data_IF_130656778109
#
_entry.id   IF_130656778109
#
_cell.length_a   1.000
_cell.length_b   1.000
_cell.length_c   1.000
_cell.angle_alpha   90.00
_cell.angle_beta   90.00
_cell.angle_gamma   90.00
#
_symmetry.space_group_name_H-M   'P 1'
#
loop_
_entity.id
_entity.type
_entity.pdbx_description
1 polymer ?
#
# COMPACT_ATOMS: atom_id res chain seq x y z
N UNK A 1 -25.39 -11.51 0.45
CA UNK A 1 -26.64 -11.03 0.02
C UNK A 1 -27.13 -11.93 -1.45
N UNK A 2 -26.47 -12.23 -1.50
CA UNK A 2 -26.80 -13.00 -3.00
C UNK A 2 -26.55 -12.26 -4.55
N UNK A 3 -26.07 -11.10 -4.69
CA UNK A 3 -26.05 -10.32 -5.55
C UNK A 3 -24.92 -10.46 -6.30
N UNK A 4 -23.85 -10.81 -5.73
CA UNK A 4 -23.00 -10.92 -6.52
C UNK A 4 -22.33 -12.01 -6.42
N UNK A 5 -21.93 -13.32 -7.36
CA UNK A 5 -21.14 -14.63 -7.06
C UNK A 5 -19.32 -14.62 -6.68
N UNK A 6 -18.69 -13.52 -6.94
CA UNK A 6 -17.58 -13.39 -6.90
C UNK A 6 -17.49 -11.62 -6.39
N UNK A 7 -16.10 -11.12 -5.88
CA UNK A 7 -15.43 -9.90 -5.63
C UNK A 7 -14.31 -9.68 -5.57
N UNK A 8 -13.64 -8.38 -5.89
CA UNK A 8 -12.17 -8.28 -5.63
C UNK A 8 -12.03 -7.80 -4.36
N UNK A 9 -11.70 -8.08 -3.44
CA UNK A 9 -10.97 -7.92 -2.10
C UNK A 9 -10.19 -7.54 -1.91
N UNK A 10 -9.43 -6.40 -0.68
CA UNK A 10 -8.24 -6.73 -0.30
C UNK A 10 -8.09 -6.08 1.24
N UNK A 11 -7.21 -6.58 1.71
CA UNK A 11 -6.47 -6.05 3.16
C UNK A 11 -7.65 -6.96 4.19
N UNK A 12 -7.85 -6.15 5.41
CA UNK A 12 -9.15 -6.65 6.24
C UNK A 12 -10.10 -7.11 6.07
N UNK A 13 -11.22 -6.37 4.90
CA UNK A 13 -11.92 -6.93 4.20
C UNK A 13 -11.70 -8.45 3.81
N UNK A 14 -10.98 -8.52 3.02
CA UNK A 14 -10.57 -9.81 2.39
C UNK A 14 -10.60 -11.34 3.64
N UNK A 15 -9.65 -10.65 3.89
CA UNK A 15 -9.76 -11.61 5.39
C UNK A 15 -10.88 -11.55 6.07
N UNK A 16 -11.38 -11.15 6.22
CA UNK A 16 -12.94 -11.15 7.20
C UNK A 16 -13.84 -11.99 6.62
N UNK A 17 -13.79 -11.98 5.17
CA UNK A 17 -14.92 -12.74 4.11
C UNK A 17 -14.20 -14.47 4.28
N UNK A 18 -13.02 -14.51 3.78
CA UNK A 18 -11.93 -15.73 3.99
C UNK A 18 -12.71 -16.47 5.76
N UNK A 19 -12.58 -15.69 6.61
CA UNK A 19 -13.01 -16.41 8.16
C UNK A 19 -14.53 -16.62 8.26
N UNK A 20 -15.15 -15.88 7.07
CA UNK A 20 -16.76 -16.35 7.26
C UNK A 20 -17.29 -17.75 6.23
N UNK A 21 -16.21 -18.19 5.03
CA UNK A 21 -16.26 -19.31 4.55
C UNK A 21 -15.86 -18.96 2.85
N UNK A 22 -15.40 -17.78 2.92
CA UNK A 22 -15.99 -17.32 1.52
C UNK A 22 -13.96 -18.28 0.78
N UNK A 23 -13.71 -18.13 -0.43
CA UNK A 23 -13.22 -19.15 -1.05
C UNK A 23 -11.82 -18.17 -1.82
N UNK A 24 -10.72 -18.03 -1.91
CA UNK A 24 -9.84 -17.52 -2.48
C UNK A 24 -9.98 -18.23 -4.09
N UNK A 25 -10.80 -17.36 -5.22
CA UNK A 25 -10.30 -18.14 -6.79
C UNK A 25 -9.42 -18.03 -7.22
N UNK A 26 -8.84 -16.60 -7.01
CA UNK A 26 -7.30 -16.44 -7.36
C UNK A 26 -6.98 -14.79 -6.46
N UNK A 27 -5.44 -14.91 -6.87
CA UNK A 27 -4.66 -13.66 -6.46
C UNK A 27 -4.17 -12.54 -7.58
N UNK A 28 -3.75 -11.59 -7.08
CA UNK A 28 -3.64 -10.63 -7.90
C UNK A 28 -1.61 -10.79 -8.28
N UNK A 29 -1.18 -12.71 -7.97
CA UNK A 29 0.25 -12.25 -7.69
C UNK A 29 0.86 -12.83 -8.96
N UNK A 30 1.96 -11.80 -9.21
CA UNK A 30 2.60 -11.62 -10.81
C UNK A 30 1.68 -10.31 -11.27
N UNK A 31 0.95 -10.17 -11.58
CA UNK A 31 -0.03 -9.00 -11.98
C UNK A 31 -0.10 -8.09 -11.69
N UNK A 32 -0.18 -7.76 -10.12
CA UNK A 32 -0.20 -6.34 -9.61
C UNK A 32 0.94 -6.26 -8.34
N UNK A 33 1.40 -5.18 -8.40
CA UNK A 33 2.18 -4.91 -7.00
C UNK A 33 1.42 -3.90 -6.30
N UNK A 34 1.03 -4.43 -5.25
CA UNK A 34 -0.03 -3.46 -3.71
C UNK A 34 0.97 -2.25 -3.31
N UNK A 35 1.52 -1.28 -4.33
CA UNK A 35 1.90 -0.34 -3.75
C UNK A 35 1.12 0.83 -3.04
N UNK A 36 1.51 0.76 -1.52
CA UNK A 36 1.11 2.25 -1.17
C UNK A 36 2.34 3.42 -1.11
N UNK A 37 1.62 4.21 -1.39
CA UNK A 37 2.68 5.64 -1.17
C UNK A 37 1.91 6.85 -0.86
N UNK A 38 3.14 7.59 -0.55
CA UNK A 38 2.39 8.74 0.21
C UNK A 38 2.93 10.06 -1.10
N UNK A 39 1.80 10.52 -1.66
CA UNK A 39 2.07 11.71 -2.44
C UNK A 39 1.25 13.29 -2.09
N UNK A 40 2.32 13.70 -2.62
CA UNK A 40 2.37 15.27 -2.52
C UNK A 40 2.17 16.51 -3.65
N UNK A 41 2.19 17.42 -3.79
CA UNK A 41 1.82 18.27 -4.73
C UNK A 41 2.92 19.00 -5.25
N UNK A 42 3.64 18.82 -6.83
CA UNK A 42 4.88 19.50 -6.88
C UNK A 42 4.99 21.16 -6.52
N UNK A 43 4.10 21.32 -6.15
CA UNK A 43 3.79 23.13 -5.72
C UNK A 43 4.22 22.81 -3.67
N UNK A 44 3.46 22.06 -3.43
CA UNK A 44 3.79 21.80 -1.79
C UNK A 44 5.04 21.70 -1.84
N UNK A 45 5.17 20.66 -2.35
CA UNK A 45 7.05 20.06 -2.07
C UNK A 45 7.94 21.21 -2.17
N UNK A 46 7.79 22.43 -3.38
CA UNK A 46 8.97 23.52 -3.65
C UNK A 46 8.87 24.78 -2.45
N UNK A 47 7.44 24.17 -2.20
CA UNK A 47 7.67 25.86 -1.09
C UNK A 47 7.42 25.09 0.58
N UNK A 48 7.45 23.67 0.64
CA UNK A 48 7.50 23.20 2.04
C UNK A 48 8.28 21.92 2.03
N UNK A 49 9.64 22.48 1.54
CA UNK A 49 10.50 20.81 1.28
C UNK A 49 10.98 20.76 2.77
N UNK A 50 11.08 21.61 3.61
CA UNK A 50 11.04 21.00 5.24
C UNK A 50 10.58 20.49 5.76
N UNK A 51 9.29 20.30 5.74
CA UNK A 51 7.77 19.82 6.13
C UNK A 51 7.43 18.31 5.29
N UNK A 52 8.12 18.33 4.30
CA UNK A 52 8.19 16.94 3.60
C UNK A 52 9.85 15.92 3.63
N UNK A 53 10.62 16.35 3.90
CA UNK A 53 11.83 16.27 4.73
C UNK A 53 11.42 15.98 6.12
N UNK A 54 10.88 16.21 7.24
CA UNK A 54 10.31 16.12 8.71
C UNK A 54 9.63 14.84 8.34
N UNK A 55 8.24 14.94 7.65
CA UNK A 55 7.85 13.82 7.44
C UNK A 55 8.40 12.26 7.05
N UNK A 56 9.09 12.54 6.27
CA UNK A 56 10.05 11.08 5.82
C UNK A 56 10.91 10.94 6.74
N UNK A 57 11.54 11.91 7.47
CA UNK A 57 12.32 11.73 8.94
C UNK A 57 11.37 10.85 9.71
N UNK A 58 9.88 11.80 10.28
CA UNK A 58 9.63 10.96 11.00
C UNK A 58 9.14 9.67 10.46
N UNK A 59 8.52 9.14 9.23
CA UNK A 59 8.23 7.95 8.89
C UNK A 59 9.09 6.68 9.07
N UNK A 60 10.12 7.20 9.06
CA UNK A 60 11.65 6.36 9.23
C UNK A 60 11.85 5.72 10.40
N UNK A 61 11.73 6.87 11.20
CA UNK A 61 11.66 6.79 13.14
C UNK A 61 10.24 5.36 13.16
N UNK A 62 9.09 5.90 12.88
CA UNK A 62 8.16 5.39 13.06
C UNK A 62 8.25 3.40 12.49
N UNK A 63 8.85 3.27 11.58
CA UNK A 63 8.96 2.40 10.85
C UNK A 63 10.36 1.67 11.58
N UNK A 64 11.69 2.48 12.09
CA UNK A 64 12.48 1.97 13.24
C UNK A 64 11.99 1.33 13.91
N UNK A 65 10.66 2.03 14.52
CA UNK A 65 9.96 1.84 16.15
C UNK A 65 9.31 0.56 16.21
N UNK A 66 8.79 0.03 14.97
CA UNK A 66 7.67 -0.80 14.58
C UNK A 66 8.75 -1.95 14.56
N UNK A 67 9.74 -1.89 14.21
CA UNK A 67 10.33 -3.21 13.80
C UNK A 67 11.10 -3.72 15.50
N UNK A 68 11.64 -2.42 16.10
CA UNK A 68 12.09 -2.78 17.26
C UNK A 68 10.96 -2.97 18.40
N UNK A 69 9.71 -3.03 18.44
CA UNK A 69 8.65 -2.83 18.99
C UNK A 69 7.13 -3.14 18.92
N UNK A 70 7.16 -4.57 17.86
CA UNK A 70 6.38 -5.09 16.96
C UNK A 70 5.20 -5.92 17.92
N UNK A 71 5.32 -5.50 19.40
CA UNK A 71 3.87 -5.92 19.52
C UNK A 71 3.47 -4.18 20.28
N UNK A 72 3.68 -3.52 20.52
CA UNK A 72 3.22 -1.87 20.24
C UNK A 72 2.54 -1.65 19.39
N UNK A 73 3.04 -2.08 18.12
CA UNK A 73 2.90 -1.88 16.60
C UNK A 73 1.88 -2.61 16.51
N UNK A 74 1.23 -3.91 16.65
CA UNK A 74 0.14 -4.48 16.18
C UNK A 74 -0.64 -4.11 17.52
N UNK A 75 -0.77 -3.84 19.12
CA UNK A 75 -1.70 -3.14 19.57
C UNK A 75 -2.01 -1.98 18.82
N UNK A 76 -1.41 -0.94 18.49
CA UNK A 76 -1.70 -0.03 17.84
C UNK A 76 -2.82 -0.19 16.26
N UNK A 77 -2.18 -1.20 15.86
CA UNK A 77 -3.12 -1.23 14.76
C UNK A 77 -4.12 -2.37 14.60
N UNK A 78 -4.60 -2.78 16.12
CA UNK A 78 -5.62 -3.47 16.75
C UNK A 78 -6.55 -2.57 16.70
N UNK A 79 -6.13 -1.46 17.28
CA UNK A 79 -6.51 0.03 17.79
C UNK A 79 -7.70 0.71 16.63
N UNK A 80 -6.64 1.14 15.33
CA UNK A 80 -6.91 1.85 14.66
C UNK A 80 -7.78 0.92 13.64
N UNK A 81 -7.93 -0.83 13.46
CA UNK A 81 -8.15 -1.28 12.56
C UNK A 81 -9.92 -1.56 13.10
N UNK A 82 -9.71 -1.87 14.29
CA UNK A 82 -10.93 -2.76 14.81
C UNK A 82 -10.90 -4.01 14.90
N UNK A 83 -9.89 -4.97 14.27
CA UNK A 83 -9.55 -6.04 14.04
C UNK A 83 -8.60 -6.74 15.27
N UNK A 84 -9.43 -8.00 15.01
CA UNK A 84 -8.52 -8.90 16.76
C UNK A 84 -7.30 -8.93 16.43
N UNK A 85 -6.47 -9.30 17.22
CA UNK A 85 -5.31 -9.43 17.41
C UNK A 85 -4.80 -10.21 16.52
N UNK A 86 -5.39 -11.59 16.45
CA UNK A 86 -4.99 -12.69 15.63
C UNK A 86 -4.89 -12.12 14.01
N UNK A 87 -6.06 -11.51 13.71
CA UNK A 87 -6.18 -10.58 12.57
C UNK A 87 -5.04 -9.91 11.64
N UNK A 88 -5.03 -9.20 13.02
CA UNK A 88 -3.77 -7.82 12.59
C UNK A 88 -2.36 -8.57 12.52
N UNK A 89 -2.08 -9.63 13.07
CA UNK A 89 -0.65 -10.40 12.85
C UNK A 89 -0.85 -10.98 11.88
N UNK A 90 -1.68 -11.99 11.70
CA UNK A 90 -1.55 -12.81 10.69
C UNK A 90 -1.54 -11.72 8.87
N UNK A 91 -1.90 -10.79 8.96
CA UNK A 91 -2.14 -9.73 7.70
C UNK A 91 -0.83 -9.07 8.01
N UNK A 92 0.49 -8.81 9.39
CA UNK A 92 1.14 -7.74 9.24
C UNK A 92 2.43 -8.40 8.37
N UNK A 93 2.16 -9.94 8.43
CA UNK A 93 3.70 -10.14 7.40
C UNK A 93 3.62 -10.70 6.09
N UNK A 94 2.62 -9.71 5.65
CA UNK A 94 2.05 -9.99 4.12
C UNK A 94 2.51 -8.57 3.37
N UNK A 95 2.77 -7.23 4.71
CA UNK A 95 2.94 -6.20 4.00
C UNK A 95 4.45 -5.91 3.92
N UNK A 96 5.34 -5.44 3.19
CA UNK A 96 6.74 -4.52 3.30
C UNK A 96 6.23 -3.13 3.54
N UNK A 97 6.86 -3.52 4.86
CA UNK A 97 6.90 -1.87 5.66
C UNK A 97 8.35 -1.08 4.99
N UNK A 98 8.89 -1.30 3.77
CA UNK A 98 10.16 -0.81 3.14
C UNK A 98 9.90 0.42 2.97
N UNK A 99 10.93 1.62 3.06
CA UNK A 99 11.02 2.96 2.39
C UNK A 99 11.31 2.95 0.73
N UNK A 100 12.23 1.86 0.26
CA UNK A 100 12.80 1.75 -0.79
C UNK A 100 11.82 1.63 -1.97
N UNK A 101 12.80 2.64 -2.81
CA UNK A 101 11.99 2.41 -4.22
C UNK A 101 12.90 1.54 -4.85
N UNK A 102 12.69 0.32 -5.14
CA UNK A 102 13.22 -1.15 -6.16
C UNK A 102 12.73 -0.66 -7.50
N UNK A 103 14.11 -0.96 -8.35
CA UNK A 103 13.65 -0.83 -9.45
C UNK A 103 12.66 -1.43 -9.98
N UNK A 104 12.11 -2.79 -9.52
CA UNK A 104 10.87 -3.54 -9.69
C UNK A 104 9.65 -2.64 -8.79
N UNK A 105 9.61 -1.58 -8.51
CA UNK A 105 8.67 -0.69 -7.57
C UNK A 105 8.71 0.22 -9.05
N UNK A 106 9.32 0.75 -9.71
CA UNK A 106 9.29 1.22 -10.87
C UNK A 106 8.73 0.99 -11.75
N UNK A 107 9.24 -0.51 -12.20
CA UNK A 107 8.72 -1.34 -13.12
C UNK A 107 7.27 -1.40 -13.24
N UNK A 108 6.90 -1.87 -11.96
CA UNK A 108 5.54 -1.54 -11.58
C UNK A 108 4.66 -0.87 -11.90
N UNK A 109 5.10 0.58 -11.65
CA UNK A 109 4.31 1.81 -12.00
C UNK A 109 4.05 1.82 -13.66
N UNK A 110 5.17 1.94 -13.72
CA UNK A 110 5.17 1.66 -15.66
C UNK A 110 4.46 0.95 -16.20
N UNK A 111 4.08 -0.52 -15.71
CA UNK A 111 2.96 -1.40 -16.22
C UNK A 111 1.76 -0.61 -15.93
N UNK A 112 1.23 -0.28 -14.55
CA UNK A 112 0.19 -0.26 -13.96
C UNK A 112 -0.01 0.82 -14.84
N UNK A 113 0.64 1.93 -15.71
CA UNK A 113 0.30 3.22 -16.18
C UNK A 113 0.06 3.20 -17.51
N UNK A 114 1.19 2.15 -18.15
CA UNK A 114 0.85 1.37 -19.37
C UNK A 114 -0.99 0.87 -19.80
N UNK A 115 -1.38 0.10 -18.44
CA UNK A 115 -2.46 -0.50 -17.81
C UNK A 115 -3.47 0.67 -18.36
N UNK A 116 -3.30 1.35 -17.69
CA UNK A 116 -4.11 2.51 -17.26
C UNK A 116 -4.72 3.54 -18.64
N UNK A 117 -3.45 3.88 -19.47
CA UNK A 117 -3.36 4.63 -20.74
C UNK A 117 -4.27 3.55 -21.69
N UNK A 118 -3.78 2.30 -22.23
CA UNK A 118 -4.75 1.36 -22.80
C UNK A 118 -6.21 1.47 -22.72
N UNK A 119 -6.88 1.47 -21.57
CA UNK A 119 -8.10 0.66 -20.69
C UNK A 119 -8.45 2.50 -20.80
N UNK A 120 -8.25 3.41 -21.30
CA UNK A 120 -8.64 5.00 -21.57
C UNK A 120 -9.04 5.58 -20.29
N UNK A 121 -8.37 4.89 -19.22
CA UNK A 121 -8.76 5.34 -17.91
C UNK A 121 -7.22 6.64 -17.16
N UNK A 122 -6.30 6.90 -18.34
CA UNK A 122 -5.82 8.12 -18.14
C UNK A 122 -5.45 8.29 -19.29
N UNK A 123 -5.03 9.97 -19.78
CA UNK A 123 -5.18 10.12 -21.27
C UNK A 123 -3.48 10.09 -21.83
N UNK A 124 -2.82 10.03 -21.36
CA UNK A 124 -1.73 10.14 -21.30
C UNK A 124 -0.50 9.75 -20.86
N UNK A 125 0.59 9.28 -20.75
CA UNK A 125 1.63 8.62 -19.90
C UNK A 125 2.44 10.05 -19.30
N UNK A 126 3.18 9.81 -18.10
CA UNK A 126 3.88 11.01 -17.74
C UNK A 126 5.60 10.01 -17.53
N UNK A 127 6.37 10.84 -17.05
CA UNK A 127 7.93 10.40 -16.45
C UNK A 127 8.16 9.88 -15.36
N UNK A 128 7.23 8.62 -15.22
CA UNK A 128 7.69 7.66 -13.60
C UNK A 128 8.87 8.19 -13.13
N UNK A 129 9.73 8.28 -13.50
CA UNK A 129 11.06 8.48 -12.74
C UNK A 129 10.92 10.31 -12.08
N UNK A 130 9.95 11.12 -12.35
CA UNK A 130 10.08 12.14 -12.55
C UNK A 130 9.17 12.22 -10.96
N UNK A 131 8.22 11.30 -10.96
CA UNK A 131 7.25 11.49 -9.45
C UNK A 131 7.93 11.20 -8.07
N UNK A 132 9.17 10.53 -8.44
CA UNK A 132 9.85 10.78 -6.82
C UNK A 132 10.55 11.47 -6.70
N UNK A 133 10.69 11.86 -5.07
CA UNK A 133 11.29 12.63 -4.68
C UNK A 133 12.58 12.05 -4.08
N UNK A 134 13.62 13.23 -4.82
CA UNK A 134 15.07 12.89 -4.63
C UNK A 134 15.77 13.48 -3.48
#
# INVERSE_FOLDING_TARGET
NGSADCALLAGPLAYQEEQKGMHVVTTGDGLVSGLTVTATSGKFYKEHKELVDLFLSVQKETLTYMKDHQKEALAAAVKATGLDEKAVDSMYGLYDFSMEITPEAIESLKKTQDFLVSSKLMDKKVDVDDLFVK
#
